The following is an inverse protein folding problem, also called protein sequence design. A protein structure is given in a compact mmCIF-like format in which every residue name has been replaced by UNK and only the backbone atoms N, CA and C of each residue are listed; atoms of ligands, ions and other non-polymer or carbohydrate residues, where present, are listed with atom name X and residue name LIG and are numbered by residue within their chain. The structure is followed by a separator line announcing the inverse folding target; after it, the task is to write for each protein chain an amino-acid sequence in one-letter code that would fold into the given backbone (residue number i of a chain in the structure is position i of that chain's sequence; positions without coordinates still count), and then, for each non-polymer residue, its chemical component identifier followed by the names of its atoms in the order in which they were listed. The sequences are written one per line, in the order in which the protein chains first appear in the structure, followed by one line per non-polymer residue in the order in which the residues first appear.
data_IF_559180859079
#
_entry.id   IF_559180859079
#
_cell.length_a   1.000
_cell.length_b   1.000
_cell.length_c   1.000
_cell.angle_alpha   90.00
_cell.angle_beta   90.00
_cell.angle_gamma   90.00
#
_symmetry.space_group_name_H-M   'P 1'
#
loop_
_entity.id
_entity.type
_entity.pdbx_description
1 polymer ?
#
# COMPACT_ATOMS: atom_id res chain seq x y z
N UNK A 1 -13.52 14.40 -4.08
CA UNK A 1 -12.01 13.79 -3.18
C UNK A 1 -11.51 12.09 -3.94
N UNK A 2 -10.70 12.52 -4.47
CA UNK A 2 -10.06 11.93 -5.91
C UNK A 2 -10.19 10.39 -5.53
N UNK A 3 -10.37 9.67 -6.76
CA UNK A 3 -10.31 7.85 -6.78
C UNK A 3 -8.89 7.31 -6.67
N UNK A 4 -8.43 6.37 -5.91
CA UNK A 4 -6.69 5.76 -5.92
C UNK A 4 -7.33 4.59 -5.51
N UNK A 5 -6.03 4.00 -6.20
CA UNK A 5 -6.03 2.32 -6.14
C UNK A 5 -4.45 2.01 -5.93
N UNK A 6 -4.37 1.43 -5.35
CA UNK A 6 -2.72 0.71 -4.56
C UNK A 6 -2.86 -0.34 -5.28
N UNK A 7 -1.63 -0.57 -6.02
CA UNK A 7 -0.75 -1.45 -6.73
C UNK A 7 0.05 -2.41 -6.16
N UNK A 8 0.55 -3.72 -6.44
CA UNK A 8 1.89 -4.40 -5.67
C UNK A 8 2.41 -4.89 -6.99
N UNK A 9 3.74 -4.87 -6.55
CA UNK A 9 4.83 -5.65 -7.55
C UNK A 9 4.56 -7.06 -7.36
N UNK A 10 4.44 -7.69 -8.16
CA UNK A 10 4.04 -8.79 -8.19
C UNK A 10 5.35 -9.82 -9.52
N UNK A 11 6.52 -10.26 -8.77
CA UNK A 11 7.59 -10.94 -9.64
C UNK A 11 7.76 -12.17 -9.95
N UNK A 12 8.35 -12.24 -10.80
CA UNK A 12 7.63 -13.90 -11.66
C UNK A 12 8.42 -14.81 -11.09
N UNK A 13 8.26 -16.22 -10.93
CA UNK A 13 8.58 -17.03 -10.60
C UNK A 13 10.14 -17.23 -10.74
N UNK A 14 10.65 -17.61 -9.06
CA UNK A 14 12.42 -17.35 -9.20
C UNK A 14 13.17 -15.59 -9.50
N UNK A 15 12.43 -14.83 -9.36
CA UNK A 15 12.88 -13.77 -9.79
C UNK A 15 12.75 -12.66 -8.32
N UNK A 16 13.64 -12.01 -7.86
CA UNK A 16 13.82 -11.13 -6.78
C UNK A 16 13.30 -9.54 -6.49
N UNK A 17 12.42 -8.97 -6.04
CA UNK A 17 12.17 -7.87 -6.04
C UNK A 17 13.98 -7.21 -5.67
N UNK A 18 14.51 -6.11 -6.62
CA UNK A 18 15.03 -4.34 -6.55
C UNK A 18 14.95 -3.63 -6.77
N UNK A 19 15.92 -2.41 -6.51
CA UNK A 19 15.80 -1.36 -7.12
C UNK A 19 15.90 -0.82 -8.37
N UNK A 20 16.49 -1.55 -9.06
CA UNK A 20 16.30 -1.33 -10.45
C UNK A 20 15.12 -1.38 -11.23
N UNK A 21 14.38 -2.40 -10.51
CA UNK A 21 12.75 -2.32 -11.24
C UNK A 21 11.92 -0.99 -11.08
N UNK A 22 12.59 -0.46 -10.31
CA UNK A 22 12.08 0.78 -9.83
C UNK A 22 12.33 2.25 -10.83
N UNK A 23 13.87 2.18 -11.02
CA UNK A 23 14.60 2.80 -12.27
C UNK A 23 13.98 2.54 -13.57
N UNK A 24 13.68 1.48 -14.11
CA UNK A 24 12.36 1.18 -15.33
C UNK A 24 11.29 1.11 -15.16
N UNK A 25 10.58 1.07 -14.08
CA UNK A 25 9.39 1.71 -14.16
C UNK A 25 9.15 3.20 -13.88
N UNK A 26 10.03 3.74 -13.37
CA UNK A 26 9.93 5.73 -13.79
C UNK A 26 10.41 5.78 -15.09
N UNK A 27 11.29 5.10 -15.64
CA UNK A 27 11.19 5.38 -17.30
C UNK A 27 10.07 4.84 -17.70
N UNK A 28 9.40 3.50 -17.91
CA UNK A 28 8.07 3.70 -18.66
C UNK A 28 7.11 4.49 -18.13
N UNK A 29 7.08 5.35 -17.16
CA UNK A 29 6.16 6.07 -16.82
C UNK A 29 6.70 7.32 -17.64
N UNK A 30 8.19 8.07 -18.09
CA UNK A 30 8.34 8.85 -18.62
C UNK A 30 8.32 8.34 -20.36
N UNK A 31 8.03 7.65 -20.71
CA UNK A 31 7.49 7.30 -21.75
C UNK A 31 6.06 7.45 -22.40
N UNK A 32 5.47 7.27 -21.28
CA UNK A 32 3.92 7.66 -21.19
C UNK A 32 3.86 9.06 -20.82
N UNK A 33 4.79 9.94 -21.35
CA UNK A 33 4.59 11.62 -21.15
C UNK A 33 4.38 11.72 -19.44
N UNK A 34 4.86 10.54 -18.44
CA UNK A 34 4.43 11.54 -16.91
C UNK A 34 5.81 12.24 -16.81
N UNK A 35 5.42 12.93 -15.91
CA UNK A 35 6.33 14.74 -15.55
C UNK A 35 6.88 14.00 -14.10
N UNK A 36 7.93 14.03 -13.82
CA UNK A 36 8.31 13.59 -12.40
C UNK A 36 8.06 14.69 -11.30
N UNK A 37 7.38 14.18 -10.23
CA UNK A 37 6.93 15.43 -9.37
C UNK A 37 7.77 15.48 -8.29
N UNK A 38 6.88 15.51 -6.81
CA UNK A 38 8.06 16.07 -5.59
C UNK A 38 8.55 14.70 -5.09
N UNK A 39 8.69 14.77 -3.59
CA UNK A 39 8.84 13.41 -2.87
C UNK A 39 7.37 13.76 -2.25
N UNK A 40 7.04 12.52 -2.25
CA UNK A 40 5.64 11.60 -1.61
C UNK A 40 6.62 10.72 -0.80
N UNK A 41 5.30 10.67 0.58
CA UNK A 41 5.85 9.45 1.89
C UNK A 41 4.62 9.14 2.35
N UNK A 42 4.18 8.13 2.74
CA UNK A 42 3.35 7.63 3.68
C UNK A 42 4.05 6.57 4.19
N UNK A 43 3.76 6.87 5.31
CA UNK A 43 4.58 5.75 6.70
C UNK A 43 3.27 4.95 6.86
N UNK A 44 4.04 3.50 7.04
CA UNK A 44 2.60 2.43 7.14
C UNK A 44 3.84 1.72 8.22
N UNK A 45 2.49 1.62 9.30
CA UNK A 45 2.75 0.96 10.36
C UNK A 45 2.28 -0.52 10.84
N UNK A 46 3.18 -2.07 11.06
CA UNK A 46 2.77 -3.00 10.85
C UNK A 46 2.72 -3.16 12.77
N UNK A 47 1.52 -3.64 13.52
CA UNK A 47 1.40 -3.69 14.40
C UNK A 47 1.89 -4.86 14.85
N UNK A 48 2.41 -6.05 15.83
CA UNK A 48 2.17 -7.43 16.28
C UNK A 48 2.61 -6.96 17.79
N UNK A 49 1.39 -7.68 18.52
CA UNK A 49 1.03 -7.36 20.12
C UNK A 49 2.24 -8.13 20.61
N UNK A 50 2.80 -7.42 21.80
CA UNK A 50 3.88 -7.92 22.89
C UNK A 50 2.87 -8.38 23.21
N UNK A 51 2.54 -9.94 23.26
CA UNK A 51 1.74 -10.99 24.61
C UNK A 51 2.87 -11.05 25.97
N UNK A 52 2.87 -10.34 27.28
CA UNK A 52 3.70 -10.59 27.93
C UNK A 52 3.63 -11.98 29.04
N UNK A 53 2.24 -12.35 28.76
CA UNK A 53 2.03 -13.50 29.26
C UNK A 53 1.63 -14.78 28.48
N UNK A 54 1.56 -16.01 28.92
CA UNK A 54 2.25 -17.22 27.73
C UNK A 54 0.15 -17.51 28.27
N UNK A 55 -0.55 -16.83 29.16
CA UNK A 55 -1.65 -17.64 29.43
C UNK A 55 -3.04 -16.61 29.06
N UNK A 56 -2.47 -15.62 28.54
CA UNK A 56 -3.57 -15.24 28.14
C UNK A 56 -4.36 -15.91 27.14
N UNK A 57 -5.93 -16.22 27.02
CA UNK A 57 -6.70 -16.64 26.13
C UNK A 57 -6.19 -15.84 24.96
N UNK A 58 -5.36 -16.50 23.53
CA UNK A 58 -4.99 -15.72 22.46
C UNK A 58 -5.87 -15.76 21.39
N UNK A 59 -7.38 -15.73 21.39
CA UNK A 59 -8.28 -15.58 21.07
C UNK A 59 -9.09 -14.26 20.90
N UNK A 60 -8.93 -13.13 22.38
CA UNK A 60 -9.61 -11.89 22.66
C UNK A 60 -9.03 -10.98 21.67
N UNK A 61 -7.99 -10.76 21.05
CA UNK A 61 -7.23 -9.74 20.77
C UNK A 61 -7.46 -9.53 19.56
N UNK A 62 -7.25 -8.81 18.45
CA UNK A 62 -6.59 -9.17 17.31
C UNK A 62 -5.07 -8.88 17.39
N UNK A 63 -4.65 -10.01 16.48
CA UNK A 63 -3.40 -10.26 16.48
C UNK A 63 -2.20 -9.46 15.68
N UNK A 64 -2.96 -9.01 14.91
CA UNK A 64 -1.94 -8.03 13.40
C UNK A 64 -3.06 -6.89 13.30
N UNK A 65 -2.47 -5.99 13.37
CA UNK A 65 -3.27 -4.72 12.77
C UNK A 65 -2.06 -3.74 12.01
N UNK A 66 -2.89 -3.23 11.15
CA UNK A 66 -2.00 -2.07 10.28
C UNK A 66 -2.51 -0.61 10.98
N UNK A 67 -1.29 0.06 10.99
CA UNK A 67 -1.55 1.59 10.98
C UNK A 67 -1.30 2.73 9.53
N UNK A 68 -1.19 3.57 9.22
CA UNK A 68 -1.14 3.95 8.02
C UNK A 68 -1.30 5.87 8.35
N UNK A 69 -0.48 7.02 8.00
CA UNK A 69 -0.54 7.97 8.09
C UNK A 69 -0.44 8.41 6.46
N UNK A 70 -1.72 9.05 6.24
CA UNK A 70 -1.69 9.47 4.67
C UNK A 70 -1.44 11.05 4.49
N UNK A 71 -0.83 11.44 3.93
CA UNK A 71 0.19 12.93 3.43
C UNK A 71 -1.20 13.81 3.19
N UNK A 72 -2.23 13.26 2.80
CA UNK A 72 -3.26 14.28 2.34
C UNK A 72 -4.25 14.77 3.94
N UNK A 73 -3.69 14.13 4.92
CA UNK A 73 -4.25 14.43 6.06
C UNK A 73 -3.31 14.06 7.09
N UNK A 74 -2.59 14.94 7.29
CA UNK A 74 -1.60 14.62 8.62
C UNK A 74 -1.48 14.50 9.31
N UNK A 75 -3.04 14.96 10.29
CA UNK A 75 -3.03 14.90 11.76
C UNK A 75 -4.34 13.73 12.02
N UNK A 76 -4.49 12.97 11.16
CA UNK A 76 -5.40 11.99 10.58
C UNK A 76 -4.15 10.19 11.24
N UNK A 77 -4.49 9.52 11.83
CA UNK A 77 -3.99 7.93 11.63
C UNK A 77 -4.89 7.24 11.21
N UNK A 78 -4.78 6.02 10.28
CA UNK A 78 -5.93 5.04 10.14
C UNK A 78 -5.46 3.79 10.86
N UNK A 79 -6.46 2.90 11.73
CA UNK A 79 -5.99 1.67 11.97
C UNK A 79 -6.60 0.61 11.31
N UNK A 80 -6.21 -0.61 10.61
CA UNK A 80 -6.62 -1.68 9.62
C UNK A 80 -7.05 -2.70 10.56
N UNK A 81 -7.83 -3.08 10.72
CA UNK A 81 -7.82 -4.57 11.52
C UNK A 81 -8.41 -5.38 10.82
N UNK A 82 -7.76 -6.24 9.39
CA UNK A 82 -8.42 -7.00 8.38
C UNK A 82 -9.26 -7.88 8.98
N UNK A 83 -8.71 -8.98 9.97
CA UNK A 83 -9.53 -10.27 10.39
C UNK A 83 -10.54 -9.57 10.50
N UNK A 84 -10.99 -8.91 11.16
CA UNK A 84 -12.34 -8.11 11.62
C UNK A 84 -13.24 -7.60 10.54
N UNK A 85 -12.02 -6.83 9.47
CA UNK A 85 -12.75 -6.34 8.79
C UNK A 85 -13.40 -4.37 9.12
N UNK A 86 -12.49 -3.92 10.17
CA UNK A 86 -12.63 -3.19 11.04
C UNK A 86 -11.40 -2.17 10.06
N UNK A 87 -12.25 -0.92 9.63
CA UNK A 87 -11.16 0.32 9.97
C UNK A 87 -11.47 1.11 10.69
N UNK A 88 -10.56 2.02 11.43
CA UNK A 88 -10.99 3.20 12.14
C UNK A 88 -10.08 4.61 12.41
N UNK A 89 -10.62 5.73 12.17
CA UNK A 89 -9.84 6.64 12.06
C UNK A 89 -9.70 7.49 13.86
N UNK A 90 -8.23 7.39 13.83
CA UNK A 90 -7.87 8.49 14.87
C UNK A 90 -7.16 9.44 15.07
N UNK A 91 -7.48 10.19 15.67
CA UNK A 91 -6.08 11.42 15.51
C UNK A 91 -4.44 11.11 15.63
N UNK A 92 -3.72 11.34 15.27
CA UNK A 92 -2.19 11.32 15.34
C UNK A 92 -1.48 10.88 16.29
N UNK A 93 -2.02 11.78 17.53
CA UNK A 93 -1.34 11.31 19.06
C UNK A 93 -1.82 9.91 18.97
N UNK A 94 -2.53 9.23 18.71
CA UNK A 94 -2.61 7.59 19.02
C UNK A 94 -1.26 6.75 18.83
N UNK A 95 -0.80 7.36 18.07
CA UNK A 95 0.90 6.61 17.75
C UNK A 95 2.39 6.72 18.87
N UNK A 96 2.04 7.77 19.57
CA UNK A 96 2.59 7.90 20.52
C UNK A 96 2.20 7.75 22.04
N UNK A 97 0.60 7.19 21.84
CA UNK A 97 -0.10 6.18 22.98
C UNK A 97 0.51 4.89 22.77
N UNK A 98 0.42 4.16 21.43
CA UNK A 98 0.77 2.85 21.48
C UNK A 98 2.21 2.77 21.42
N UNK A 99 3.19 3.82 21.23
CA UNK A 99 4.74 3.74 21.51
C UNK A 99 4.47 3.85 23.14
N UNK A 100 4.26 4.70 23.75
CA UNK A 100 4.05 4.71 25.46
C UNK A 100 3.44 3.38 26.26
N UNK A 101 2.95 2.57 25.43
CA UNK A 101 1.41 1.48 26.12
C UNK A 101 2.93 0.48 25.71
N UNK A 102 4.10 0.76 24.65
CA UNK A 102 4.94 -0.50 24.14
C UNK A 102 4.67 -1.95 24.28
N UNK A 103 3.74 -1.44 23.25
CA UNK A 103 2.44 -2.26 23.26
C UNK A 103 2.33 -3.18 21.78
N UNK A 104 3.70 -2.41 20.61
CA UNK A 104 3.48 -2.80 19.39
C UNK A 104 4.69 -2.33 18.89
N UNK A 105 5.48 -2.56 17.94
CA UNK A 105 7.13 -2.11 17.10
C UNK A 105 6.57 -2.65 15.28
N UNK A 106 6.85 -1.50 14.85
CA UNK A 106 7.35 -2.15 13.15
C UNK A 106 7.05 -0.67 12.50
N UNK A 107 8.03 0.17 11.71
CA UNK A 107 7.40 1.19 10.54
C UNK A 107 8.03 0.69 9.47
N UNK A 108 7.33 1.02 8.17
CA UNK A 108 7.87 0.70 6.51
C UNK A 108 7.62 2.66 6.44
N UNK A 109 8.32 2.58 5.34
CA UNK A 109 8.46 4.24 4.51
C UNK A 109 7.95 3.89 2.98
N UNK A 110 7.54 4.54 2.34
CA UNK A 110 7.27 4.48 0.97
C UNK A 110 7.77 5.60 0.20
N UNK A 111 8.25 5.70 -1.12
CA UNK A 111 8.96 6.92 -1.53
C UNK A 111 8.94 6.83 -3.18
N UNK A 112 8.40 7.75 -4.10
CA UNK A 112 9.27 8.20 -5.21
C UNK A 112 7.01 8.68 -5.57
N UNK A 113 7.54 10.01 -6.60
CA UNK A 113 6.11 10.13 -6.99
C UNK A 113 6.30 10.83 -8.57
N UNK A 114 5.40 10.99 -9.36
CA UNK A 114 4.94 11.30 -10.38
C UNK A 114 3.77 11.81 -10.97
N UNK A 115 3.70 12.37 -12.09
CA UNK A 115 2.62 13.35 -12.31
C UNK A 115 2.31 13.14 -13.85
N UNK A 116 1.13 12.76 -14.41
CA UNK A 116 0.68 12.50 -15.96
C UNK A 116 -0.76 12.85 -15.81
N UNK A 117 -1.00 14.00 -16.35
CA UNK A 117 -2.16 14.64 -16.89
C UNK A 117 -3.42 14.61 -15.28
N UNK A 118 -4.45 14.21 -15.62
CA UNK A 118 -5.00 13.81 -14.93
C UNK A 118 -4.70 13.17 -13.70
N UNK A 119 -3.90 12.36 -13.98
CA UNK A 119 -3.65 10.88 -13.12
C UNK A 119 -2.19 11.40 -12.06
N UNK A 120 -1.76 11.12 -11.10
CA UNK A 120 -0.80 11.13 -10.31
C UNK A 120 -0.08 10.05 -9.64
N UNK A 121 0.99 9.34 -10.28
CA UNK A 121 1.34 8.36 -10.06
C UNK A 121 2.44 8.30 -8.81
N UNK A 122 2.66 7.45 -7.77
CA UNK A 122 3.47 7.79 -6.92
C UNK A 122 3.56 5.78 -7.03
N UNK A 123 5.13 5.82 -6.76
CA UNK A 123 5.83 4.42 -6.64
C UNK A 123 6.79 4.40 -5.72
N UNK A 124 6.67 3.21 -4.82
CA UNK A 124 7.42 3.62 -3.78
C UNK A 124 8.17 1.90 -3.39
N UNK A 125 9.47 1.92 -2.84
CA UNK A 125 10.12 0.90 -2.32
C UNK A 125 9.52 0.66 -1.18
N UNK A 126 9.09 -0.63 -0.63
CA UNK A 126 8.18 -0.95 1.19
C UNK A 126 10.17 -1.52 1.36
N UNK A 127 10.87 -0.64 2.58
CA UNK A 127 12.09 -0.95 3.07
C UNK A 127 11.33 -1.18 4.76
N UNK A 128 11.91 -2.28 5.40
CA UNK A 128 11.66 -2.04 6.34
C UNK A 128 12.27 -1.04 7.51
N UNK A 129 12.19 -0.46 8.53
CA UNK A 129 12.81 0.52 8.87
C UNK A 129 14.14 -0.23 9.87
N UNK A 130 14.53 -1.29 9.91
CA UNK A 130 15.85 -1.96 10.62
C UNK A 130 16.47 -2.87 9.62
N UNK A 131 16.25 -2.67 8.23
CA UNK A 131 17.34 -3.64 7.68
C UNK A 131 16.84 -2.54 6.20
N UNK A 132 18.06 -2.48 5.34
CA UNK A 132 17.82 -1.97 4.00
C UNK A 132 17.03 -3.10 2.60
N UNK A 133 16.72 -4.33 2.96
CA UNK A 133 16.37 -5.04 2.49
C UNK A 133 14.89 -4.71 2.03
N UNK A 134 14.94 -4.31 0.78
CA UNK A 134 14.01 -4.36 -0.24
C UNK A 134 12.64 -5.92 -0.07
N UNK A 135 11.52 -5.43 0.46
CA UNK A 135 10.52 -6.19 0.73
C UNK A 135 9.14 -6.27 -0.57
N UNK A 136 9.25 -5.30 -1.35
CA UNK A 136 8.27 -4.82 -2.57
C UNK A 136 8.55 -3.82 -2.98
N UNK A 137 7.43 -3.53 -3.68
CA UNK A 137 7.46 -2.25 -4.57
C UNK A 137 5.79 -1.84 -4.55
N UNK A 138 5.57 -0.74 -4.16
CA UNK A 138 4.17 -0.64 -4.18
C UNK A 138 4.10 0.97 -5.16
N UNK A 139 2.68 1.04 -5.86
CA UNK A 139 2.52 1.69 -6.38
C UNK A 139 0.69 2.34 -6.45
N UNK A 140 0.58 3.52 -5.92
CA UNK A 140 -0.83 4.96 -6.29
C UNK A 140 -0.84 5.41 -8.13
N UNK A 141 -2.23 4.69 -8.08
CA UNK A 141 -2.64 5.52 -8.86
C UNK A 141 -3.42 6.36 -8.16
N UNK A 142 -3.82 7.61 -8.80
CA UNK A 142 -4.57 9.15 -8.14
C UNK A 142 -5.21 9.35 -9.47
N UNK A 143 -6.15 9.28 -9.42
CA UNK A 143 -7.74 10.02 -10.64
C UNK A 143 -7.91 11.16 -10.22
N UNK A 144 -7.92 12.39 -10.49
CA UNK A 144 -7.78 13.86 -10.04
C UNK A 144 -9.27 14.44 -10.20
N UNK A 145 -10.42 14.41 -11.19
CA UNK A 145 -11.30 14.71 -11.72
C UNK A 145 -12.41 14.18 -11.50
N UNK A 146 -13.54 13.48 -10.75
CA UNK A 146 -14.36 12.76 -10.43
C UNK A 146 -15.71 13.63 -10.53
N UNK A 147 -16.93 12.68 -11.44
CA UNK A 147 -17.91 12.68 -11.57
C UNK A 147 -18.42 11.78 -10.77
N UNK A 148 -18.27 10.78 -10.71
CA UNK A 148 -18.43 9.47 -9.88
C UNK A 148 -17.90 8.71 -10.20
N UNK A 149 -17.50 7.67 -8.89
CA UNK A 149 -16.97 6.56 -8.37
C UNK A 149 -17.31 5.22 -9.58
N UNK A 150 -17.97 5.20 -10.39
CA UNK A 150 -18.08 3.98 -10.84
C UNK A 150 -17.46 4.34 -12.63
N UNK A 151 -18.10 5.86 -13.16
CA UNK A 151 -16.97 6.39 -14.04
C UNK A 151 -15.26 6.33 -13.97
N UNK A 152 -15.43 7.29 -12.93
CA UNK A 152 -13.90 6.92 -12.49
C UNK A 152 -13.29 5.53 -12.38
N UNK A 153 -13.64 4.82 -12.27
CA UNK A 153 -13.15 3.13 -11.71
C UNK A 153 -12.95 2.35 -13.33
N UNK A 154 -13.99 2.73 -14.36
CA UNK A 154 -13.78 2.70 -15.74
C UNK A 154 -12.63 3.16 -16.68
N UNK A 155 -12.44 4.35 -16.08
CA UNK A 155 -11.24 5.64 -16.57
C UNK A 155 -9.92 5.22 -15.56
N UNK A 156 -9.57 4.56 -14.97
CA UNK A 156 -9.03 3.73 -14.06
C UNK A 156 -8.27 2.73 -14.47
N UNK A 157 -9.38 1.43 -15.05
CA UNK A 157 -9.27 0.24 -15.72
C UNK A 157 -8.58 1.05 -17.10
N UNK A 158 -8.94 1.55 -17.74
CA UNK A 158 -8.25 1.56 -19.26
C UNK A 158 -7.03 2.33 -19.10
N UNK A 159 -6.56 3.04 -18.18
CA UNK A 159 -5.29 3.63 -17.70
C UNK A 159 -4.31 2.70 -17.26
N UNK A 160 -4.89 1.79 -16.36
CA UNK A 160 -4.33 0.44 -16.05
C UNK A 160 -4.49 -0.48 -17.20
N UNK A 161 -4.54 -0.78 -18.27
CA UNK A 161 -4.69 -1.39 -19.47
C UNK A 161 -3.24 -0.40 -20.16
N UNK A 162 -3.43 0.59 -20.45
CA UNK A 162 -1.91 1.60 -20.95
C UNK A 162 -0.97 1.48 -20.44
N UNK A 163 -1.26 1.19 -19.12
CA UNK A 163 0.27 1.27 -17.96
C UNK A 163 0.90 -0.19 -18.62
N UNK A 164 -0.33 -1.59 -18.42
CA UNK A 164 0.32 -2.80 -18.61
C UNK A 164 0.69 -2.93 -19.73
N UNK A 165 0.25 -2.15 -21.09
CA UNK A 165 0.68 -2.52 -22.65
C UNK A 165 2.41 -1.64 -22.48
N UNK A 166 2.63 -0.17 -21.62
CA UNK A 166 3.64 0.34 -22.01
C UNK A 166 4.95 -0.43 -20.78
N UNK A 167 4.25 -1.45 -19.76
CA UNK A 167 5.14 -2.55 -19.01
C UNK A 167 5.60 -3.57 -20.33
N UNK A 168 4.79 -3.74 -20.48
CA UNK A 168 5.22 -5.16 -21.75
C UNK A 168 6.11 -5.17 -22.71
N UNK A 169 6.59 -3.46 -22.97
CA UNK A 169 7.57 -3.31 -23.71
C UNK A 169 8.63 -3.42 -22.96
N UNK A 170 8.59 -2.87 -21.80
CA UNK A 170 10.09 -3.44 -20.57
C UNK A 170 9.89 -4.96 -20.21
N UNK A 171 11.50 -5.01 -20.29
CA UNK A 171 10.99 -6.64 -20.03
C UNK A 171 11.63 -7.72 -18.87
N UNK A 172 11.05 -6.55 -17.78
CA UNK A 172 10.58 -6.75 -16.53
C UNK A 172 10.40 -7.46 -15.55
N UNK A 173 11.06 -7.97 -14.60
CA UNK A 173 10.89 -9.72 -14.67
C UNK A 173 9.14 -9.54 -13.00
N UNK A 174 8.42 -9.30 -13.56
CA UNK A 174 6.89 -8.89 -12.69
C UNK A 174 6.14 -8.27 -13.50
N UNK A 175 5.26 -8.15 -12.54
CA UNK A 175 3.91 -7.35 -12.96
C UNK A 175 3.52 -6.38 -11.48
N UNK A 176 2.84 -5.43 -11.79
CA UNK A 176 2.18 -4.67 -10.31
C UNK A 176 0.63 -5.36 -10.88
N UNK A 177 0.08 -5.65 -9.67
CA UNK A 177 -1.28 -6.12 -9.26
C UNK A 177 -2.48 -5.49 -8.92
N UNK A 178 -3.40 -5.08 -9.43
CA UNK A 178 -4.49 -4.60 -8.68
C UNK A 178 -5.42 -5.40 -7.78
N UNK A 179 -5.72 -4.93 -6.11
CA UNK A 179 -6.11 -6.20 -5.97
C UNK A 179 -7.79 -5.44 -4.96
N UNK A 180 -8.73 -6.01 -6.08
CA UNK A 180 -9.77 -5.30 -5.61
C UNK A 180 -10.29 -5.30 -4.69
N UNK A 181 -10.64 -4.51 -3.43
CA UNK A 181 -11.31 -4.18 -2.19
C UNK A 181 -12.49 -4.36 -1.94
N UNK A 182 -13.37 -5.13 -1.47
CA UNK A 182 -14.40 -4.83 -0.96
C UNK A 182 -14.89 -4.30 -0.03
N UNK A 183 -15.15 -2.82 -0.20
CA UNK A 183 -15.36 -1.81 0.47
C UNK A 183 -16.28 -2.21 1.68
N UNK A 184 -17.95 -2.53 1.43
CA UNK A 184 -18.81 -2.49 1.64
C UNK A 184 -18.74 -3.83 2.85
N UNK A 185 -18.11 -4.79 2.64
CA UNK A 185 -16.93 -5.43 4.24
C UNK A 185 -16.77 -4.97 5.51
N UNK A 186 -16.33 -3.81 5.55
CA UNK A 186 -15.64 -2.89 6.52
C UNK A 186 -16.43 -1.63 6.71
N UNK A 187 -17.84 -2.00 6.07
CA UNK A 187 -18.85 -0.81 6.51
C UNK A 187 -18.89 0.54 5.65
N UNK A 188 -18.05 0.51 4.69
CA UNK A 188 -17.33 2.17 3.72
C UNK A 188 -18.48 1.83 2.45
N UNK A 189 -19.01 3.03 2.74
CA UNK A 189 -20.10 3.58 1.40
C UNK A 189 -19.56 4.18 0.25
N UNK A 190 -20.31 4.26 -1.05
CA UNK A 190 -19.85 4.44 -2.03
C UNK A 190 -19.20 5.31 -2.52
N UNK A 191 -19.47 6.61 -1.86
CA UNK A 191 -18.58 7.59 -1.46
C UNK A 191 -16.87 7.42 -0.98
N UNK A 192 -15.84 7.08 -2.19
CA UNK A 192 -14.69 7.47 -1.68
C UNK A 192 -14.22 8.20 -0.62
N UNK A 193 -13.70 7.73 0.17
CA UNK A 193 -13.04 8.35 1.68
C UNK A 193 -11.57 8.19 2.00
N UNK A 194 -10.47 8.78 2.50
CA UNK A 194 -9.32 8.28 3.02
C UNK A 194 -9.43 7.08 3.83
N UNK A 195 -10.23 6.42 4.29
CA UNK A 195 -10.31 5.39 5.03
C UNK A 195 -10.53 3.88 3.87
N UNK A 196 -11.14 4.33 2.52
CA UNK A 196 -10.99 3.11 1.40
C UNK A 196 -9.27 3.30 0.93
N UNK A 197 -8.89 4.10 0.66
CA UNK A 197 -6.96 4.19 0.38
C UNK A 197 -6.23 3.39 1.86
N UNK A 198 -6.79 3.31 3.05
CA UNK A 198 -6.34 2.83 3.69
C UNK A 198 -6.25 1.14 3.82
N UNK A 199 -7.25 0.76 3.85
CA UNK A 199 -8.05 -0.60 3.44
C UNK A 199 -7.05 -0.87 2.39
N UNK A 200 -6.95 -0.18 1.39
CA UNK A 200 -6.63 -0.71 0.40
C UNK A 200 -4.92 -1.00 0.54
N UNK A 201 -4.28 -0.15 1.07
CA UNK A 201 -2.95 -0.19 1.92
C UNK A 201 -2.99 -1.84 2.58
N UNK A 202 -3.91 -2.30 3.68
CA UNK A 202 -3.86 -2.72 4.33
C UNK A 202 -4.05 -4.25 3.33
N UNK A 203 -4.43 -4.31 2.32
CA UNK A 203 -4.83 -5.40 1.93
C UNK A 203 -2.96 -5.77 1.04
N UNK A 204 -2.92 -4.84 0.17
CA UNK A 204 -1.56 -4.78 -0.47
C UNK A 204 -0.58 -5.26 0.19
N UNK A 205 -0.19 -4.62 1.98
CA UNK A 205 0.67 -5.13 2.58
C UNK A 205 0.55 -6.55 3.43
N UNK A 206 -0.36 -7.12 3.54
CA UNK A 206 -0.79 -8.50 3.64
C UNK A 206 -0.39 -9.34 2.73
N UNK A 207 -0.58 -8.66 1.59
CA UNK A 207 0.47 -10.03 0.21
C UNK A 207 1.79 -9.92 0.14
N UNK A 208 2.17 -8.73 0.66
CA UNK A 208 3.86 -8.50 0.28
C UNK A 208 4.29 -9.60 1.71
N UNK A 209 3.87 -9.10 3.02
CA UNK A 209 4.13 -9.49 3.83
C UNK A 209 3.96 -11.26 3.53
N UNK A 210 2.95 -11.95 3.05
CA UNK A 210 2.78 -13.63 2.57
C UNK A 210 3.83 -13.78 1.98
N UNK A 211 3.88 -12.90 0.45
CA UNK A 211 5.02 -13.46 -0.18
C UNK A 211 6.31 -13.60 0.37
N UNK A 212 7.02 -12.49 1.38
CA UNK A 212 7.98 -12.64 1.58
C UNK A 212 8.55 -14.13 2.48
N UNK A 213 7.20 -14.49 3.37
CA UNK A 213 6.88 -15.70 4.06
C UNK A 213 7.07 -16.85 3.25
N UNK A 214 6.35 -16.88 2.45
CA UNK A 214 6.55 -17.89 1.76
C UNK A 214 7.88 -18.23 0.86
N UNK A 215 8.56 -17.34 0.31
CA UNK A 215 10.34 -17.51 0.16
C UNK A 215 10.84 -17.66 1.09
N UNK A 216 10.56 -17.32 2.45
CA UNK A 216 11.41 -18.02 3.42
C UNK A 216 11.22 -18.96 3.88
N UNK A 217 10.40 -19.58 3.45
CA UNK A 217 9.69 -21.40 3.93
C UNK A 217 10.08 -22.05 2.91
N UNK A 218 10.74 -21.70 1.99
CA UNK A 218 11.12 -22.57 0.59
C UNK A 218 12.60 -22.33 0.66
N UNK A 219 13.33 -22.05 1.26
CA UNK A 219 14.57 -21.61 1.84
C UNK A 219 15.09 -22.56 3.03
N UNK A 220 14.42 -23.54 3.70
CA UNK A 220 14.52 -23.57 4.94
C UNK A 220 14.03 -25.22 4.72
#
# INVERSE_FOLDING_TARGET
MPLKWVLHWQPNAGSTVNSQILNEVSQCVESIHGVKGGKWKATLTFYKPILRDQNSPAAEFPRDFLGISLPEQPNKYYLIIRGQRIVLEADFTIQAIMEKLQSYKLRVALNFEYQLGDFQLRVGKVVPNNSENLRGIVMEIEYLPISSMEKSRQIMDEFFDVWQEAMSKSSLPGRFMHIESNFAEYGLSDFYTPQHTAVQYGNVMAQLIATVQAVQSARN
#
